data_IF_919996683776
#
_entry.id   IF_919996683776
#
_cell.length_a   1.000
_cell.length_b   1.000
_cell.length_c   1.000
_cell.angle_alpha   90.00
_cell.angle_beta   90.00
_cell.angle_gamma   90.00
#
_symmetry.space_group_name_H-M   'P 1'
#
loop_
_entity.id
_entity.type
_entity.pdbx_description
1 polymer ?
#
# COMPACT_ATOMS: atom_id res chain seq x y z
N UNK A 1 -3.53 -2.25 1.84
CA UNK A 1 -2.98 -0.94 1.01
C UNK A 1 -1.36 -1.72 0.12
N UNK A 2 -1.14 -1.19 -0.64
CA UNK A 2 -0.37 -1.65 -1.92
C UNK A 2 0.85 -0.81 -2.03
N UNK A 3 1.75 -1.42 -2.30
CA UNK A 3 3.57 -0.36 -2.22
C UNK A 3 4.43 -1.30 -2.51
N UNK A 4 5.67 -1.33 -2.79
CA UNK A 4 6.87 -1.37 -2.09
C UNK A 4 6.98 -2.45 -1.27
N UNK A 5 7.70 -3.55 -1.35
CA UNK A 5 7.29 -4.71 -0.46
C UNK A 5 8.49 -4.19 0.20
N UNK A 6 9.48 -4.21 1.85
CA UNK A 6 10.22 -3.95 2.47
C UNK A 6 10.67 -4.87 2.22
N UNK A 7 12.23 -5.43 2.50
CA UNK A 7 12.84 -6.47 3.31
C UNK A 7 12.54 -7.12 4.49
N UNK A 8 13.12 -8.05 5.02
CA UNK A 8 12.69 -8.64 6.23
C UNK A 8 13.43 -7.64 7.34
N UNK A 9 12.61 -7.67 8.55
CA UNK A 9 12.84 -6.55 9.72
C UNK A 9 12.51 -5.26 9.44
N UNK A 10 12.52 -4.81 8.48
CA UNK A 10 12.33 -3.00 7.59
C UNK A 10 10.81 -2.78 7.73
N UNK A 11 10.05 -4.10 7.78
CA UNK A 11 8.55 -3.58 8.21
C UNK A 11 7.61 -3.62 9.35
N UNK A 12 8.38 -3.99 10.55
CA UNK A 12 8.01 -3.57 12.01
C UNK A 12 7.68 -2.22 12.07
N UNK A 13 8.74 -1.40 11.73
CA UNK A 13 9.01 -0.28 11.67
C UNK A 13 8.19 0.52 10.39
N UNK A 14 7.72 -0.02 9.63
CA UNK A 14 7.56 0.45 8.31
C UNK A 14 6.22 1.34 7.81
N UNK A 15 6.21 2.19 6.92
CA UNK A 15 4.70 2.95 6.93
C UNK A 15 3.56 2.51 6.96
N UNK A 16 3.30 0.80 6.70
CA UNK A 16 2.17 0.38 6.88
C UNK A 16 1.92 -0.03 8.35
N UNK A 17 2.53 -0.43 8.92
CA UNK A 17 2.48 -0.27 10.40
C UNK A 17 2.13 0.83 10.88
N UNK A 18 2.81 1.85 10.43
CA UNK A 18 2.15 3.29 10.95
C UNK A 18 1.09 3.54 10.97
N UNK A 19 0.28 3.39 8.55
CA UNK A 19 -0.87 3.67 8.73
C UNK A 19 -1.61 2.84 9.75
N UNK A 20 -1.65 1.87 9.73
CA UNK A 20 -2.13 1.22 10.63
C UNK A 20 -2.70 1.46 11.80
N UNK A 21 -1.51 1.75 12.85
CA UNK A 21 -1.67 2.06 14.25
C UNK A 21 -2.52 3.31 14.20
N UNK A 22 -2.29 4.57 13.21
CA UNK A 22 -2.41 5.51 12.95
C UNK A 22 -4.35 5.42 13.19
N UNK A 23 -4.88 4.53 12.32
CA UNK A 23 -6.42 3.72 11.98
C UNK A 23 -6.90 3.49 13.27
N UNK A 24 -5.87 2.35 13.65
CA UNK A 24 -6.30 1.63 15.23
C UNK A 24 -6.70 2.86 16.08
N UNK A 25 -5.78 3.97 16.05
CA UNK A 25 -5.99 5.04 16.88
C UNK A 25 -7.29 6.43 16.70
N UNK A 26 -7.80 6.12 15.92
CA UNK A 26 -8.43 6.98 14.94
C UNK A 26 -10.55 6.69 15.53
N UNK A 27 -10.51 7.01 16.59
CA UNK A 27 -12.06 7.18 17.45
C UNK A 27 -13.10 7.40 16.59
N UNK A 28 -13.22 7.83 15.31
CA UNK A 28 -14.30 8.15 14.59
C UNK A 28 -14.59 6.71 13.91
N UNK A 29 -13.58 5.85 13.39
CA UNK A 29 -13.42 4.72 12.38
C UNK A 29 -14.53 3.69 12.72
N UNK A 30 -14.94 2.95 12.43
CA UNK A 30 -15.77 1.75 13.48
C UNK A 30 -14.66 0.70 13.23
N UNK A 31 -15.08 0.07 14.54
CA UNK A 31 -13.88 -1.33 14.78
C UNK A 31 -14.07 -2.56 13.36
N UNK A 32 -15.37 -2.65 13.24
CA UNK A 32 -15.92 -3.79 12.25
C UNK A 32 -14.92 -3.26 10.87
N UNK A 33 -14.10 -2.32 10.52
CA UNK A 33 -13.58 -2.19 9.32
C UNK A 33 -12.22 -2.97 9.17
N UNK A 34 -11.87 -3.45 8.31
CA UNK A 34 -10.45 -4.39 7.84
C UNK A 34 -9.41 -3.64 7.02
N UNK A 35 -8.80 -3.44 7.59
CA UNK A 35 -7.42 -3.28 7.06
C UNK A 35 -6.42 -4.45 6.17
N UNK A 36 -6.91 -4.62 5.19
CA UNK A 36 -5.22 -5.89 4.48
C UNK A 36 -4.21 -5.14 4.43
N UNK A 37 -3.48 -5.61 4.97
CA UNK A 37 -1.89 -5.43 4.86
C UNK A 37 -1.11 -6.65 4.36
N UNK A 38 -0.42 -6.74 3.38
CA UNK A 38 0.60 -8.20 2.51
C UNK A 38 1.83 -8.62 3.84
N UNK A 39 2.07 -7.51 4.47
CA UNK A 39 3.37 -7.79 5.06
C UNK A 39 2.70 -8.82 6.96
N UNK A 40 4.00 -10.16 6.67
CA UNK A 40 3.35 -10.80 7.99
C UNK A 40 3.82 -10.17 9.78
N UNK A 41 2.79 -10.42 10.34
CA UNK A 41 3.14 -9.74 11.63
C UNK A 41 4.25 -9.71 11.95
N UNK A 42 4.98 -11.16 12.40
CA UNK A 42 6.17 -10.70 12.37
C UNK A 42 7.10 -10.35 12.05
N UNK A 43 6.70 -9.18 11.01
CA UNK A 43 7.78 -9.00 10.10
C UNK A 43 9.07 -9.77 9.34
N UNK A 44 8.28 -11.04 8.72
CA UNK A 44 9.50 -11.88 8.37
C UNK A 44 8.55 -12.63 7.41
N UNK A 45 9.01 -12.41 5.74
CA UNK A 45 8.73 -12.85 4.87
C UNK A 45 8.55 -14.81 5.19
N UNK A 46 9.68 -15.27 5.49
CA UNK A 46 9.93 -16.90 5.88
C UNK A 46 9.12 -17.47 6.88
N UNK A 47 8.02 -16.65 7.70
CA UNK A 47 7.03 -17.38 8.34
C UNK A 47 5.46 -17.25 7.54
N UNK A 48 5.94 -17.27 6.13
CA UNK A 48 4.03 -16.98 5.51
C UNK A 48 4.90 -17.68 4.11
N UNK A 49 6.20 -18.10 3.43
CA UNK A 49 6.45 -18.23 2.45
C UNK A 49 6.53 -20.25 3.04
N UNK A 50 5.83 -20.54 1.12
CA UNK A 50 5.40 -22.24 1.87
C UNK A 50 6.64 -22.87 2.30
N UNK A 51 6.41 -23.87 3.46
CA UNK A 51 7.87 -24.36 3.91
C UNK A 51 8.39 -25.83 2.87
N UNK A 52 7.72 -26.11 2.02
CA UNK A 52 7.68 -27.84 1.55
C UNK A 52 8.92 -27.67 0.49
N UNK A 53 9.16 -28.98 0.46
CA UNK A 53 10.49 -29.42 0.16
C UNK A 53 10.66 -29.72 -1.70
N UNK A 54 9.50 -29.13 -2.60
CA UNK A 54 9.84 -29.38 -3.96
C UNK A 54 9.72 -28.16 -4.64
N UNK A 55 10.38 -27.35 -5.85
CA UNK A 55 10.26 -26.62 -6.21
C UNK A 55 8.94 -26.02 -7.01
N UNK A 56 7.85 -26.90 -7.81
CA UNK A 56 7.44 -27.12 -8.61
C UNK A 56 6.06 -26.96 -7.44
N UNK A 57 6.01 -27.53 -6.79
CA UNK A 57 4.30 -27.51 -5.92
C UNK A 57 4.84 -26.28 -4.78
N UNK A 58 5.86 -25.81 -4.65
CA UNK A 58 5.42 -24.56 -4.02
C UNK A 58 5.23 -23.12 -5.21
N UNK A 59 5.49 -23.53 -6.60
CA UNK A 59 4.81 -22.45 -7.28
C UNK A 59 3.53 -22.53 -7.75
N UNK A 60 3.00 -23.73 -7.49
CA UNK A 60 1.47 -24.12 -7.27
C UNK A 60 0.64 -23.31 -6.06
N UNK A 61 1.31 -23.91 -4.93
CA UNK A 61 1.09 -23.53 -3.28
C UNK A 61 0.95 -22.18 -2.91
N UNK A 62 1.75 -21.58 -3.70
CA UNK A 62 1.98 -19.77 -3.58
C UNK A 62 0.86 -19.22 -3.21
N UNK A 63 0.27 -19.29 -2.11
CA UNK A 63 -0.96 -19.05 -1.23
C UNK A 63 -0.84 -17.14 -1.08
N UNK A 64 0.59 -16.51 -1.27
CA UNK A 64 0.03 -15.24 -1.71
C UNK A 64 -0.24 -14.30 -2.50
N UNK A 65 0.07 -14.50 -3.70
CA UNK A 65 -0.63 -13.76 -4.76
C UNK A 65 -2.01 -14.07 -5.15
N UNK A 66 -3.02 -15.39 -4.59
CA UNK A 66 -4.06 -16.09 -4.89
C UNK A 66 -4.91 -14.77 -3.57
N UNK A 67 -4.14 -14.86 -2.17
CA UNK A 67 -4.82 -14.18 -1.30
C UNK A 67 -4.85 -13.03 -1.36
N UNK A 68 -3.18 -12.51 -1.62
CA UNK A 68 -3.32 -10.88 -2.33
C UNK A 68 -4.52 -10.65 -3.47
N UNK A 69 -4.88 -11.33 -4.80
CA UNK A 69 -5.49 -10.78 -5.55
C UNK A 69 -7.11 -11.04 -5.13
N UNK A 70 -7.45 -12.37 -4.34
CA UNK A 70 -8.63 -12.11 -3.51
C UNK A 70 -8.78 -10.46 -2.86
N UNK A 71 -8.16 -10.42 -2.23
CA UNK A 71 -8.65 -9.02 -0.93
C UNK A 71 -8.22 -7.95 -1.95
N UNK A 72 -7.37 -7.67 -2.67
CA UNK A 72 -7.35 -6.72 -3.42
C UNK A 72 -8.59 -6.80 -4.49
N UNK A 73 -9.27 -7.69 -5.04
CA UNK A 73 -10.57 -7.71 -5.80
C UNK A 73 -11.81 -7.06 -4.74
N UNK A 74 -11.71 -7.54 -3.41
CA UNK A 74 -12.83 -7.31 -2.33
C UNK A 74 -12.36 -6.11 -1.25
N UNK A 75 -10.94 -5.60 -1.88
CA UNK A 75 -11.16 -3.97 -1.02
C UNK A 75 -12.23 -2.69 -1.67
N UNK A 76 -12.57 -2.50 -0.77
CA UNK A 76 -13.51 -1.10 -1.35
C UNK A 76 -12.40 0.10 -1.64
N UNK A 77 -11.39 0.10 -0.65
CA UNK A 77 -10.17 1.01 -1.11
C UNK A 77 -8.86 0.66 -1.44
N UNK A 78 -8.66 0.92 -2.31
CA UNK A 78 -7.32 0.36 -2.55
C UNK A 78 -6.33 1.69 -2.53
N UNK A 79 -5.60 1.73 -1.37
CA UNK A 79 -3.85 2.70 -0.81
C UNK A 79 -2.90 2.32 -1.36
N UNK A 80 -2.10 3.21 -2.10
CA UNK A 80 -0.76 3.38 -2.56
C UNK A 80 -0.32 4.17 -1.64
N UNK A 81 1.02 3.91 -1.09
CA UNK A 81 2.35 4.52 -0.78
C UNK A 81 3.19 3.86 -1.42
N UNK A 82 3.83 4.51 -2.38
CA UNK A 82 5.17 4.57 -3.25
C UNK A 82 6.58 5.27 -2.67
N UNK A 83 7.25 4.92 -1.94
CA UNK A 83 8.34 5.10 -1.69
C UNK A 83 9.59 4.70 -2.05
N UNK A 84 9.34 5.14 -3.51
CA UNK A 84 10.28 4.48 -4.52
C UNK A 84 11.50 5.24 -4.52
N UNK A 85 13.04 4.21 -4.62
CA UNK A 85 14.36 4.55 -4.36
C UNK A 85 15.18 3.32 -5.17
N UNK A 86 16.43 4.00 -5.96
CA UNK A 86 17.13 3.67 -6.88
C UNK A 86 18.69 3.21 -5.02
N UNK A 87 18.84 4.11 -4.36
CA UNK A 87 19.96 4.04 -3.60
C UNK A 87 19.45 4.32 -2.21
N UNK A 88 20.23 3.44 -1.30
CA UNK A 88 20.02 3.76 -0.19
C UNK A 88 19.96 4.89 0.53
N UNK A 89 20.95 5.74 0.54
CA UNK A 89 21.34 7.17 1.06
C UNK A 89 20.66 8.04 0.83
N UNK A 90 19.80 7.92 -0.52
CA UNK A 90 18.56 8.92 -1.15
C UNK A 90 17.23 7.90 0.12
N UNK A 91 16.94 6.93 -0.40
CA UNK A 91 15.86 6.24 0.57
C UNK A 91 15.65 6.64 1.97
N UNK A 92 16.91 6.44 2.84
CA UNK A 92 16.48 6.66 4.37
C UNK A 92 15.50 7.41 4.73
N UNK A 93 14.38 7.35 5.64
CA UNK A 93 14.37 5.70 6.18
C UNK A 93 14.11 4.72 5.09
N UNK A 94 13.26 4.68 4.24
CA UNK A 94 12.81 3.69 3.68
C UNK A 94 13.88 2.94 2.67
N UNK A 95 13.71 1.72 2.72
CA UNK A 95 14.39 0.54 1.74
C UNK A 95 14.60 1.02 0.52
N UNK A 96 15.77 0.93 0.05
CA UNK A 96 15.61 0.90 -1.58
C UNK A 96 15.42 -0.17 -2.47
N UNK A 97 14.45 0.05 -2.98
CA UNK A 97 13.63 -0.53 -3.64
C UNK A 97 12.51 0.44 -4.96
N UNK A 98 12.83 0.28 -6.21
CA UNK A 98 12.19 0.90 -7.01
C UNK A 98 10.29 0.55 -7.08
N UNK A 99 9.90 -0.90 -6.65
CA UNK A 99 9.14 -1.37 -6.61
C UNK A 99 8.34 -1.62 -7.69
N UNK A 100 9.23 -2.79 -8.73
CA UNK A 100 8.37 -3.43 -9.88
C UNK A 100 7.08 -3.95 -9.83
N UNK A 101 7.14 -4.88 -9.08
CA UNK A 101 5.50 -5.38 -8.65
C UNK A 101 4.36 -4.24 -8.14
N UNK A 102 5.15 -3.28 -7.28
CA UNK A 102 3.68 -2.56 -6.89
C UNK A 102 3.55 -1.82 -7.95
N UNK A 103 4.19 -1.82 -9.08
CA UNK A 103 3.92 -0.53 -10.37
C UNK A 103 2.83 -1.90 -11.51
N UNK A 104 3.03 -3.03 -11.29
CA UNK A 104 2.23 -3.61 -12.07
C UNK A 104 0.85 -3.82 -11.46
N UNK A 105 0.69 -3.91 -10.12
CA UNK A 105 -0.63 -3.92 -9.10
C UNK A 105 -1.07 -2.24 -9.62
N UNK A 106 -0.34 -1.18 -9.68
CA UNK A 106 -0.67 0.04 -9.41
C UNK A 106 -1.67 0.15 -11.30
N UNK A 107 -0.61 -0.48 -12.03
CA UNK A 107 -1.60 -0.11 -13.25
C UNK A 107 -2.98 -1.20 -13.63
N UNK A 108 -3.09 -2.32 -12.87
CA UNK A 108 -4.24 -3.41 -12.87
C UNK A 108 -5.10 -2.27 -12.10
N UNK A 109 -5.01 -1.88 -10.91
CA UNK A 109 -6.25 -1.47 -9.70
C UNK A 109 -6.68 -0.17 -10.04
N UNK A 110 -5.66 0.90 -10.36
CA UNK A 110 -5.96 2.00 -11.22
C UNK A 110 -7.05 1.59 -12.44
N UNK A 111 -6.90 0.74 -13.67
CA UNK A 111 -7.97 0.14 -14.52
C UNK A 111 -8.86 0.01 -13.08
N UNK A 112 -9.08 -0.54 -12.55
CA UNK A 112 -9.96 -1.31 -12.23
C UNK A 112 -11.27 -0.53 -11.17
N UNK A 113 -10.09 0.81 -10.57
CA UNK A 113 -10.66 1.78 -9.80
C UNK A 113 -11.93 2.95 -11.43
N UNK A 114 -10.96 2.61 -12.14
CA UNK A 114 -11.81 3.70 -13.50
C UNK A 114 -13.32 3.20 -14.07
N UNK A 115 -13.01 1.81 -14.18
CA UNK A 115 -14.07 1.08 -14.73
C UNK A 115 -15.46 0.76 -13.74
N UNK A 116 -15.05 1.57 -12.30
CA UNK A 116 -16.26 1.72 -11.02
C UNK A 116 -16.01 2.41 -10.08
N UNK A 117 -15.88 3.72 -10.62
CA UNK A 117 -15.12 5.35 -9.89
C UNK A 117 -16.42 5.24 -8.22
N UNK A 118 -17.69 4.75 -8.21
CA UNK A 118 -18.66 4.90 -7.68
C UNK A 118 -18.51 3.66 -6.55
N UNK A 119 -17.83 3.20 -6.66
CA UNK A 119 -17.96 1.81 -5.60
C UNK A 119 -16.60 1.44 -4.98
N UNK A 120 -15.35 2.12 -6.20
CA UNK A 120 -14.15 1.30 -5.82
C UNK A 120 -13.42 3.23 -5.62
N UNK A 121 -12.55 3.14 -4.67
CA UNK A 121 -11.66 4.24 -4.15
C UNK A 121 -10.33 4.03 -4.32
N UNK A 122 -9.99 4.79 -4.71
CA UNK A 122 -8.22 4.60 -5.15
C UNK A 122 -7.30 5.69 -4.46
N UNK A 123 -6.77 5.61 -3.61
CA UNK A 123 -5.96 6.51 -2.77
C UNK A 123 -4.45 6.51 -2.96
N UNK A 124 -3.78 7.50 -3.32
CA UNK A 124 -2.04 7.18 -3.75
C UNK A 124 -1.51 8.56 -2.59
N UNK A 125 -0.33 8.43 -3.03
CA UNK A 125 0.99 9.03 -2.35
C UNK A 125 2.33 8.71 -2.26
N UNK A 126 3.22 9.66 -1.95
CA UNK A 126 4.64 9.13 -1.63
C UNK A 126 4.94 10.36 -1.00
N UNK A 127 6.27 10.20 -0.76
CA UNK A 127 7.62 11.12 -0.52
C UNK A 127 7.71 12.06 -1.82
N UNK A 128 7.90 13.30 -2.04
CA UNK A 128 8.34 14.19 -2.30
C UNK A 128 9.40 13.65 -3.76
N UNK A 129 10.07 13.09 -2.73
CA UNK A 129 11.86 12.96 -4.11
C UNK A 129 11.40 11.82 -3.86
N UNK A 130 10.58 10.42 -4.11
CA UNK A 130 10.10 9.35 -4.80
C UNK A 130 10.56 9.54 -6.09
N UNK A 131 11.35 8.00 -6.75
CA UNK A 131 12.20 8.34 -7.97
C UNK A 131 10.63 7.47 -8.74
N UNK A 132 11.27 7.60 -9.87
CA UNK A 132 10.14 7.01 -11.48
C UNK A 132 8.59 7.11 -11.41
N UNK A 133 7.98 7.76 -10.24
CA UNK A 133 6.59 7.99 -10.11
C UNK A 133 5.79 9.13 -10.89
N UNK A 134 6.81 9.69 -11.70
CA UNK A 134 6.30 10.93 -12.48
C UNK A 134 5.85 10.63 -13.59
N UNK A 135 5.19 9.26 -14.32
CA UNK A 135 4.44 8.87 -15.00
C UNK A 135 3.10 8.73 -14.20
N UNK A 136 3.25 7.73 -13.44
CA UNK A 136 2.14 7.11 -12.58
C UNK A 136 1.24 9.02 -12.06
N UNK A 137 1.81 9.71 -11.18
CA UNK A 137 1.46 10.97 -11.10
C UNK A 137 0.52 11.64 -12.20
N UNK A 138 1.07 12.16 -13.02
CA UNK A 138 0.69 12.53 -14.37
C UNK A 138 -0.73 11.98 -14.78
N UNK A 139 -0.53 10.27 -14.90
CA UNK A 139 -1.92 9.64 -15.35
C UNK A 139 -2.86 10.03 -14.40
N UNK A 140 -2.50 9.76 -13.08
CA UNK A 140 -3.15 9.95 -12.08
C UNK A 140 -4.31 11.39 -11.67
N UNK A 141 -3.49 12.36 -12.08
CA UNK A 141 -4.07 13.81 -12.68
C UNK A 141 -4.78 13.74 -13.29
N UNK A 142 -4.70 13.36 -14.52
CA UNK A 142 -5.92 13.09 -16.36
C UNK A 142 -7.33 12.67 -15.42
N UNK A 143 -7.52 12.10 -14.24
CA UNK A 143 -8.52 11.39 -13.67
C UNK A 143 -8.92 11.70 -12.58
N UNK A 144 -8.30 13.16 -11.68
CA UNK A 144 -8.60 13.52 -10.79
C UNK A 144 -7.67 13.05 -9.48
N UNK A 145 -7.94 12.12 -9.61
CA UNK A 145 -6.58 11.14 -8.28
C UNK A 145 -6.27 12.16 -7.56
N UNK A 146 -5.99 12.44 -6.33
CA UNK A 146 -4.85 13.28 -5.55
C UNK A 146 -3.91 12.33 -5.08
N UNK A 147 -2.79 13.62 -5.16
CA UNK A 147 -1.26 12.65 -5.09
C UNK A 147 -1.14 13.41 -3.47
N UNK A 148 -1.01 12.44 -2.18
CA UNK A 148 -1.03 12.73 -1.39
C UNK A 148 0.72 12.61 -0.95
N UNK A 149 1.50 14.00 -0.51
CA UNK A 149 2.87 14.36 -1.03
C UNK A 149 3.62 13.73 0.44
N UNK A 150 4.43 13.13 1.15
CA UNK A 150 5.31 13.43 2.04
C UNK A 150 6.42 14.62 1.73
N UNK A 151 6.68 15.42 3.16
CA UNK A 151 7.46 16.17 2.38
C UNK A 151 9.05 15.87 2.59
N UNK A 152 10.22 15.96 2.03
CA UNK A 152 11.63 15.35 2.18
C UNK A 152 11.91 15.27 3.11
N UNK A 153 11.88 16.60 4.04
CA UNK A 153 12.22 17.00 5.08
C UNK A 153 11.44 16.24 6.23
N UNK A 154 10.36 15.44 5.81
CA UNK A 154 9.37 15.19 6.85
C UNK A 154 9.54 12.76 6.83
N UNK A 155 10.44 12.70 5.55
CA UNK A 155 10.63 11.17 5.92
C UNK A 155 10.77 10.52 6.71
N UNK A 156 11.15 10.97 8.14
CA UNK A 156 11.23 10.38 9.37
C UNK A 156 9.30 9.97 9.88
N UNK A 157 8.89 10.91 9.03
CA UNK A 157 7.11 10.63 9.35
C UNK A 157 6.99 8.97 8.51
N UNK A 158 7.26 8.58 7.79
CA UNK A 158 7.19 7.72 6.93
C UNK A 158 6.06 7.61 5.87
N UNK A 159 4.71 8.54 5.97
CA UNK A 159 4.05 8.58 5.27
C UNK A 159 3.15 9.93 5.69
N UNK A 160 2.60 10.60 4.81
CA UNK A 160 2.28 11.81 4.95
C UNK A 160 1.10 12.03 5.50
N UNK A 161 0.57 12.60 6.91
CA UNK A 161 -0.78 12.81 7.24
C UNK A 161 -2.03 12.94 6.09
N UNK A 162 -1.79 13.60 5.20
CA UNK A 162 -3.16 13.56 4.41
C UNK A 162 -3.07 12.61 4.10
N UNK A 163 -2.57 11.50 3.52
CA UNK A 163 -2.27 9.92 3.15
C UNK A 163 -3.60 9.48 3.79
N UNK A 164 -3.25 9.23 5.35
CA UNK A 164 -4.07 8.58 6.55
C UNK A 164 -5.49 9.26 6.23
N UNK A 165 -5.33 10.72 6.87
CA UNK A 165 -6.20 11.41 6.93
C UNK A 165 -7.43 11.03 5.66
N UNK A 166 -7.20 11.49 4.35
CA UNK A 166 -7.81 10.71 3.31
C UNK A 166 -8.25 8.78 2.93
N UNK A 167 -7.35 8.11 3.62
CA UNK A 167 -7.91 6.89 3.82
C UNK A 167 -9.20 6.54 5.12
N UNK A 168 -9.12 7.52 6.11
CA UNK A 168 -9.86 7.46 7.33
C UNK A 168 -11.29 8.07 6.65
N UNK A 169 -11.46 9.05 6.23
CA UNK A 169 -12.01 10.19 5.66
C UNK A 169 -13.06 9.20 4.52
N UNK A 170 -12.70 8.63 3.42
CA UNK A 170 -12.77 7.52 2.93
C UNK A 170 -13.70 6.52 3.56
N UNK A 171 -12.99 5.79 4.34
CA UNK A 171 -13.65 5.01 5.32
C UNK A 171 -15.32 5.40 6.09
N UNK A 172 -15.02 6.06 6.16
CA UNK A 172 -16.52 7.39 7.24
C UNK A 172 -17.95 7.42 6.04
N UNK A 173 -17.12 7.48 5.09
CA UNK A 173 -18.11 8.10 4.05
C UNK A 173 -18.51 7.61 3.04
N UNK A 174 -18.03 6.33 3.06
CA UNK A 174 -18.59 5.27 2.87
C UNK A 174 -19.58 4.31 3.58
N UNK A 175 -21.28 4.97 3.25
CA UNK A 175 -21.85 4.32 4.70
C UNK A 175 -22.32 2.85 4.35
N UNK A 176 -21.09 2.41 5.37
CA UNK A 176 -21.44 1.12 5.33
C UNK A 176 -22.53 0.78 6.17
N UNK A 177 -23.63 0.24 5.88
CA UNK A 177 -24.75 -0.31 6.32
C UNK A 177 -24.24 -1.69 6.88
N UNK A 178 -23.83 -1.80 8.17
CA UNK A 178 -23.62 -3.04 8.81
C UNK A 178 -24.89 -3.34 9.61
#
# INVERSE_FOLDING_TARGET
MAGPTPPDEKMKNGWRRKVIQKLMDNNRLNPSMVVVSPEPESGKWSDIDAKTSSVELNEILDKQIPWEWQYLNLCDITAFWLPTYWDEALAHPFPANIGPTSRWEFGFFFQEYLKNTTKRKFIIGSPEDAESIKWAKRITDMYDVKWHTLKKEEKNKLVADSFIEEIANTLLSNNWDY
#
